data_IF_841348222983
#
_entry.id   IF_841348222983
#
_cell.length_a   1.000
_cell.length_b   1.000
_cell.length_c   1.000
_cell.angle_alpha   90.00
_cell.angle_beta   90.00
_cell.angle_gamma   90.00
#
_symmetry.space_group_name_H-M   'P 1'
#
loop_
_entity.id
_entity.type
_entity.pdbx_description
1 polymer ?
#
# COMPACT_ATOMS: atom_id res chain seq x y z
N UNK A 1 -4.21 1.20 -13.86
CA UNK A 1 -4.59 0.83 -12.08
C UNK A 1 -5.17 -0.75 -11.55
N UNK A 2 -6.36 -0.64 -11.87
CA UNK A 2 -7.11 -1.50 -11.55
C UNK A 2 -6.48 -2.95 -12.56
N UNK A 3 -5.99 -3.23 -13.06
CA UNK A 3 -5.42 -4.10 -14.00
C UNK A 3 -3.53 -4.88 -13.05
N UNK A 4 -3.63 -3.64 -12.46
CA UNK A 4 -2.23 -3.32 -11.11
C UNK A 4 -2.55 -4.24 -9.90
N UNK A 5 -3.77 -3.92 -9.88
CA UNK A 5 -4.49 -4.05 -8.42
C UNK A 5 -4.54 -5.46 -8.39
N UNK A 6 -5.48 -5.70 -9.39
CA UNK A 6 -5.84 -7.56 -9.91
C UNK A 6 -4.67 -8.06 -9.57
N UNK A 7 -3.42 -8.13 -10.04
CA UNK A 7 -2.61 -8.54 -10.15
C UNK A 7 -1.76 -9.24 -8.71
N UNK A 8 -1.82 -7.81 -8.07
CA UNK A 8 -1.46 -7.90 -6.93
C UNK A 8 -1.92 -8.45 -5.82
N UNK A 9 -3.58 -8.30 -5.60
CA UNK A 9 -4.57 -9.11 -5.09
C UNK A 9 -4.32 -10.28 -5.19
N UNK A 10 -4.59 -11.06 -6.63
CA UNK A 10 -3.91 -12.42 -6.40
C UNK A 10 -3.04 -13.03 -6.31
N UNK A 11 -1.65 -12.26 -6.16
CA UNK A 11 -0.57 -12.77 -5.80
C UNK A 11 -0.54 -12.68 -4.29
N UNK A 12 -1.39 -12.04 -3.19
CA UNK A 12 -1.59 -11.24 -1.60
C UNK A 12 -2.75 -12.80 -1.43
N UNK A 13 -3.43 -13.43 -2.56
CA UNK A 13 -4.51 -13.94 -1.93
C UNK A 13 -3.30 -15.52 -1.97
N UNK A 14 -2.56 -15.44 -3.12
CA UNK A 14 -1.89 -17.00 -3.61
C UNK A 14 -0.65 -16.74 -1.99
N UNK A 15 -0.41 -16.03 -1.91
CA UNK A 15 0.43 -16.31 -0.87
C UNK A 15 -0.04 -16.25 0.93
N UNK A 16 -1.31 -15.63 0.86
CA UNK A 16 -2.20 -15.68 1.86
C UNK A 16 -2.53 -17.42 1.95
N UNK A 17 -2.91 -18.06 0.76
CA UNK A 17 -3.20 -18.94 0.70
C UNK A 17 -2.40 -20.63 0.70
N UNK A 18 -0.92 -19.81 0.47
CA UNK A 18 -0.19 -20.89 0.69
C UNK A 18 0.23 -20.90 2.44
N UNK A 19 0.54 -19.71 2.79
CA UNK A 19 0.88 -19.83 4.04
C UNK A 19 -0.15 -19.86 5.60
N UNK A 20 -1.24 -19.97 4.65
CA UNK A 20 -2.26 -20.01 6.06
C UNK A 20 -2.43 -18.84 6.88
N UNK A 21 -2.12 -17.63 6.33
CA UNK A 21 -1.91 -16.27 7.71
C UNK A 21 -1.97 -15.32 6.53
N UNK A 22 -2.59 -14.21 7.38
CA UNK A 22 -2.50 -12.95 6.84
C UNK A 22 -0.90 -12.71 6.56
N UNK A 23 -0.74 -11.82 5.92
CA UNK A 23 0.63 -11.29 6.00
C UNK A 23 0.36 -9.61 5.48
N UNK A 24 1.30 -8.73 5.58
CA UNK A 24 1.36 -7.48 6.20
C UNK A 24 1.88 -7.03 4.68
N UNK A 25 1.21 -6.23 3.73
CA UNK A 25 2.45 -5.48 2.45
C UNK A 25 2.81 -4.13 3.08
N UNK A 26 4.00 -4.26 2.25
CA UNK A 26 4.73 -2.78 2.68
C UNK A 26 4.66 -1.53 1.74
N UNK A 27 4.50 -0.63 2.25
CA UNK A 27 4.11 0.83 1.29
C UNK A 27 6.04 1.06 0.99
N UNK A 28 6.03 1.04 -0.06
CA UNK A 28 7.64 0.81 -0.59
C UNK A 28 7.87 2.28 -1.30
N UNK A 29 8.92 2.81 -1.19
CA UNK A 29 9.01 4.50 -2.05
C UNK A 29 8.94 4.06 -3.19
N UNK A 30 7.87 4.75 -4.20
CA UNK A 30 8.10 5.64 -5.16
C UNK A 30 8.99 6.28 -5.53
N UNK A 31 9.92 6.08 -6.53
CA UNK A 31 10.59 6.92 -7.55
C UNK A 31 9.90 7.58 -8.55
N UNK A 32 8.70 6.91 -9.30
CA UNK A 32 8.15 7.62 -10.35
C UNK A 32 6.52 6.70 -9.59
N UNK A 33 5.94 8.15 -9.89
CA UNK A 33 4.09 8.10 -10.31
C UNK A 33 4.45 7.99 -11.50
N UNK A 34 3.37 6.72 -11.79
CA UNK A 34 2.58 6.53 -12.98
C UNK A 34 2.12 8.02 -13.84
N UNK A 35 2.22 8.95 -14.69
CA UNK A 35 1.60 9.80 -14.72
C UNK A 35 -0.13 9.72 -15.15
N UNK A 36 0.34 8.40 -15.89
CA UNK A 36 -1.61 7.89 -15.91
C UNK A 36 -2.20 7.32 -15.01
N UNK A 37 -1.93 7.58 -13.64
CA UNK A 37 -2.51 6.80 -12.79
C UNK A 37 -3.76 7.50 -12.26
N UNK A 38 -4.88 6.57 -11.91
CA UNK A 38 -6.55 7.05 -11.82
C UNK A 38 -6.29 7.22 -10.01
N UNK A 39 -5.35 6.35 -9.67
CA UNK A 39 -5.69 5.48 -8.04
C UNK A 39 -4.17 5.88 -7.61
N UNK A 40 -3.65 7.10 -5.90
CA UNK A 40 -2.81 7.67 -5.40
C UNK A 40 -2.87 6.16 -4.75
N UNK A 41 -1.42 6.34 -4.35
CA UNK A 41 -0.74 5.00 -3.79
C UNK A 41 -1.47 4.54 -2.09
N UNK A 42 -1.74 5.70 -1.38
CA UNK A 42 -2.86 5.27 -0.50
C UNK A 42 -4.38 4.34 -0.61
N UNK A 43 -4.42 5.09 -2.19
CA UNK A 43 -5.99 4.59 -2.33
C UNK A 43 -5.61 2.88 -3.08
N UNK A 44 -4.86 2.72 -3.61
CA UNK A 44 -4.16 1.44 -3.75
C UNK A 44 -4.07 0.44 -2.80
N UNK A 45 -3.42 0.80 -1.68
CA UNK A 45 -3.01 0.13 -0.49
C UNK A 45 -4.66 0.03 0.08
N UNK A 46 -5.92 0.71 0.32
CA UNK A 46 -6.85 0.53 0.76
C UNK A 46 -7.65 0.01 0.14
N UNK A 47 -7.55 0.03 -0.78
CA UNK A 47 -8.24 -0.93 -1.79
C UNK A 47 -7.91 -2.06 -1.88
N UNK A 48 -6.58 -2.94 -1.84
CA UNK A 48 -5.93 -4.05 -1.80
C UNK A 48 -6.06 -4.65 -0.40
N UNK A 49 -5.96 -3.36 0.55
CA UNK A 49 -6.81 -4.42 2.07
C UNK A 49 -7.99 -5.29 1.93
N UNK A 50 -9.16 -4.02 1.26
CA UNK A 50 -10.05 -3.92 1.09
C UNK A 50 -10.76 -5.68 0.38
N UNK A 51 -9.82 -5.70 -0.74
CA UNK A 51 -10.14 -6.84 -1.40
C UNK A 51 -9.58 -7.99 -1.20
N UNK A 52 -8.36 -8.05 -0.33
CA UNK A 52 -7.75 -9.23 -0.42
C UNK A 52 -7.98 -9.62 1.70
N UNK A 53 -7.82 -8.87 2.27
CA UNK A 53 -8.09 -9.14 3.65
C UNK A 53 -6.55 -8.89 4.07
N UNK A 54 -5.24 -8.67 3.80
CA UNK A 54 -3.93 -8.34 4.13
C UNK A 54 -4.22 -7.25 4.85
N UNK A 55 -2.96 -7.14 6.20
CA UNK A 55 -2.80 -6.04 6.86
C UNK A 55 -1.50 -5.14 5.81
N UNK A 56 -1.05 -4.38 6.67
CA UNK A 56 -0.10 -2.87 5.80
C UNK A 56 0.43 -3.43 7.73
N UNK A 57 2.18 -2.75 6.60
CA UNK A 57 3.22 -2.92 7.51
C UNK A 57 3.67 -1.00 6.76
N UNK A 58 3.41 -0.22 7.78
CA UNK A 58 3.86 0.94 7.12
C UNK A 58 5.47 1.77 7.38
N UNK A 59 5.79 1.93 6.67
CA UNK A 59 7.38 2.60 7.01
C UNK A 59 7.15 3.96 6.62
N UNK A 60 7.14 4.77 7.89
CA UNK A 60 7.27 5.98 7.75
C UNK A 60 8.53 6.69 6.61
N UNK A 61 9.43 5.86 6.99
CA UNK A 61 10.90 7.12 6.00
C UNK A 61 10.36 6.45 4.01
N UNK A 62 9.55 5.80 3.80
CA UNK A 62 9.43 5.45 2.61
C UNK A 62 8.14 6.23 2.19
N UNK A 63 7.17 6.59 3.47
CA UNK A 63 6.25 7.92 2.80
C UNK A 63 6.79 9.23 3.25
N UNK A 64 8.05 9.67 3.70
CA UNK A 64 8.62 11.04 3.82
C UNK A 64 9.25 10.70 2.34
N UNK A 65 10.31 9.93 1.87
CA UNK A 65 10.93 9.78 0.75
C UNK A 65 10.02 10.43 -0.40
N UNK A 66 8.60 8.93 -0.56
CA UNK A 66 8.10 9.16 -1.61
C UNK A 66 7.16 10.85 -1.73
N UNK A 67 6.64 11.70 -0.66
CA UNK A 67 6.17 12.71 -0.55
C UNK A 67 7.03 13.98 -0.89
N UNK A 68 7.99 13.55 -1.02
CA UNK A 68 9.14 14.32 -1.05
C UNK A 68 9.25 14.24 -3.17
N UNK A 69 9.66 12.96 -3.10
CA UNK A 69 9.90 12.86 -4.38
C UNK A 69 8.75 13.15 -5.38
N UNK A 70 7.70 12.98 -5.32
CA UNK A 70 6.32 13.44 -5.87
C UNK A 70 5.32 14.21 -5.59
N UNK A 71 6.02 15.70 -4.91
CA UNK A 71 5.33 16.65 -3.97
C UNK A 71 3.81 16.19 -3.69
N UNK A 72 3.45 15.17 -2.96
CA UNK A 72 2.37 15.31 -2.40
C UNK A 72 2.68 15.38 -0.55
N UNK A 73 1.55 15.40 -0.01
CA UNK A 73 1.27 15.65 1.69
C UNK A 73 1.30 14.35 2.35
N UNK A 74 2.37 14.00 2.74
CA UNK A 74 2.91 12.78 3.81
C UNK A 74 2.12 12.69 4.62
N UNK A 75 1.47 13.17 5.31
CA UNK A 75 0.38 13.01 6.55
C UNK A 75 -1.00 12.86 5.87
N UNK A 76 -1.28 13.14 4.70
CA UNK A 76 -2.84 13.25 3.98
C UNK A 76 -2.39 11.52 3.74
N UNK A 77 -1.17 11.47 3.27
CA UNK A 77 -1.07 9.96 2.53
C UNK A 77 -1.39 8.99 4.15
N UNK A 78 -1.18 9.27 4.88
CA UNK A 78 -1.31 8.42 6.04
C UNK A 78 -2.37 8.15 6.77
N UNK A 79 -2.98 9.25 7.05
CA UNK A 79 -4.64 9.74 7.63
C UNK A 79 -5.41 8.81 6.52
N UNK A 80 -5.19 8.84 4.99
CA UNK A 80 -6.13 7.94 3.87
C UNK A 80 -5.91 6.66 4.60
N UNK A 81 -4.99 5.34 4.64
CA UNK A 81 -4.73 4.10 5.10
C UNK A 81 -5.89 3.62 6.54
N UNK A 82 -6.31 2.60 6.24
CA UNK A 82 -7.21 2.09 6.65
C UNK A 82 -6.02 1.56 8.16
N UNK A 83 -6.32 2.57 9.41
CA UNK A 83 -5.61 2.42 10.38
C UNK A 83 -5.72 1.25 11.19
N UNK A 84 -6.96 0.51 11.35
CA UNK A 84 -7.49 -0.71 11.92
C UNK A 84 -6.09 -1.96 11.07
N UNK A 85 -6.12 -1.81 9.87
CA UNK A 85 -4.90 -2.77 9.11
C UNK A 85 -3.30 -3.12 9.25
N UNK A 86 -3.39 -1.46 9.70
CA UNK A 86 -1.42 -1.08 10.13
C UNK A 86 -1.40 -2.23 11.07
N UNK A 87 -0.61 -3.08 11.01
CA UNK A 87 -0.04 -4.30 11.72
C UNK A 87 1.11 -3.95 12.53
N UNK A 88 2.22 -3.34 11.67
CA UNK A 88 3.82 -3.05 12.07
C UNK A 88 3.44 -1.73 11.16
N UNK A 89 5.40 -0.84 11.99
CA UNK A 89 5.07 0.32 11.63
C UNK A 89 6.95 0.52 12.14
N UNK A 90 7.41 0.95 10.62
CA UNK A 90 8.98 1.08 10.52
C UNK A 90 9.16 2.79 10.42
N UNK A 91 10.29 3.00 11.14
CA UNK A 91 10.98 4.32 11.20
C UNK A 91 12.43 4.55 11.23
#
# INVERSE_FOLDING_TARGET
DEEALAVVARNVETVQGALKRQVLIENLSAYLAFADSSMNEAEFLAELVTRTGCGLLLDVNNVQVSAHNLQYDAKAFIDALPADSIGEIHL
#
